data_IF_035055015185
#
_entry.id   IF_035055015185
#
_cell.length_a   1.000
_cell.length_b   1.000
_cell.length_c   1.000
_cell.angle_alpha   90.00
_cell.angle_beta   90.00
_cell.angle_gamma   90.00
#
_symmetry.space_group_name_H-M   'P 1'
#
loop_
_entity.id
_entity.type
_entity.pdbx_description
1 polymer ?
#
# COMPACT_ATOMS: atom_id res chain seq x y z
N UNK A 1 11.88 -7.78 8.33
CA UNK A 1 12.96 -8.80 8.32
C UNK A 1 12.58 -9.46 9.62
N UNK A 2 12.90 -10.68 9.30
CA UNK A 2 13.05 -12.26 9.82
C UNK A 2 14.36 -12.79 10.44
N UNK A 3 14.69 -12.89 12.04
CA UNK A 3 16.36 -13.37 11.90
C UNK A 3 15.92 -14.54 12.71
N UNK A 4 16.44 -15.39 12.79
CA UNK A 4 16.41 -16.87 13.17
C UNK A 4 17.59 -17.06 13.17
N UNK A 5 17.87 -18.01 15.28
CA UNK A 5 19.11 -17.93 15.15
C UNK A 5 19.30 -19.47 16.34
N UNK A 6 20.47 -20.49 16.21
CA UNK A 6 20.73 -21.30 16.94
C UNK A 6 21.81 -20.99 17.81
N UNK A 7 21.92 -20.92 18.57
CA UNK A 7 23.22 -21.13 19.53
C UNK A 7 23.68 -22.49 19.98
N UNK A 8 24.53 -23.00 19.79
CA UNK A 8 25.57 -24.29 20.53
C UNK A 8 26.33 -23.81 21.76
N UNK A 9 25.84 -24.72 22.55
CA UNK A 9 26.77 -24.81 23.62
C UNK A 9 27.78 -24.72 24.07
N UNK A 10 29.01 -24.68 22.72
CA UNK A 10 29.88 -24.22 22.75
C UNK A 10 30.07 -23.28 21.03
N UNK A 11 30.50 -22.18 21.17
CA UNK A 11 30.64 -21.70 20.01
C UNK A 11 31.58 -21.64 19.33
N UNK A 12 32.23 -22.97 18.06
CA UNK A 12 32.91 -23.13 17.86
C UNK A 12 33.36 -22.33 16.04
N UNK A 13 31.99 -22.20 14.96
CA UNK A 13 31.83 -21.20 14.55
C UNK A 13 30.36 -20.96 14.13
N UNK A 14 30.38 -19.75 13.43
CA UNK A 14 28.84 -19.66 13.50
C UNK A 14 28.88 -19.77 12.13
N UNK A 15 27.31 -20.21 11.18
CA UNK A 15 26.40 -20.50 9.80
C UNK A 15 25.82 -19.33 9.62
N UNK A 16 26.06 -18.60 8.35
CA UNK A 16 24.96 -17.37 8.36
C UNK A 16 24.14 -18.06 7.17
N UNK A 17 22.66 -18.11 7.07
CA UNK A 17 21.90 -18.50 5.73
C UNK A 17 21.47 -17.08 5.70
N UNK A 18 21.11 -16.81 4.53
CA UNK A 18 20.54 -15.57 4.70
C UNK A 18 19.12 -15.60 3.16
N UNK A 19 18.20 -14.98 2.69
CA UNK A 19 17.20 -14.96 2.12
C UNK A 19 16.25 -14.37 1.60
N UNK A 20 16.25 -13.88 0.74
CA UNK A 20 15.44 -12.44 0.12
C UNK A 20 13.62 -12.94 0.57
N UNK A 21 13.06 -12.51 1.28
CA UNK A 21 11.66 -12.69 2.35
C UNK A 21 10.71 -11.24 1.93
N UNK A 22 11.08 -10.37 1.27
CA UNK A 22 9.78 -9.44 0.90
C UNK A 22 9.30 -9.39 -0.57
N UNK A 23 8.36 -8.63 -0.76
CA UNK A 23 7.71 -8.82 -2.17
C UNK A 23 7.57 -7.55 -2.61
N UNK A 24 7.88 -6.96 -3.76
CA UNK A 24 7.41 -5.89 -4.14
C UNK A 24 5.87 -5.41 -4.26
N UNK A 25 5.62 -4.24 -3.59
CA UNK A 25 4.07 -3.41 -3.66
C UNK A 25 4.74 -2.29 -3.99
N UNK A 26 3.17 -1.83 -4.05
CA UNK A 26 2.67 -0.33 -3.93
C UNK A 26 2.19 0.10 -2.56
N UNK A 27 3.29 1.31 -2.32
CA UNK A 27 2.93 1.71 -0.72
C UNK A 27 2.47 3.36 -0.96
N UNK A 28 1.56 3.23 0.24
CA UNK A 28 0.99 5.06 0.19
C UNK A 28 1.99 5.63 0.50
N UNK A 29 2.12 6.73 0.03
CA UNK A 29 2.52 7.90 0.67
C UNK A 29 1.97 8.66 1.68
N UNK A 30 2.75 9.42 2.40
CA UNK A 30 2.07 10.46 3.28
C UNK A 30 1.05 11.31 2.39
N UNK A 31 -0.12 11.30 3.22
CA UNK A 31 -1.33 12.01 2.26
C UNK A 31 -1.49 11.38 0.81
N UNK A 32 -1.91 10.50 1.26
CA UNK A 32 -2.10 9.57 -0.42
C UNK A 32 -3.63 9.90 -0.82
N UNK A 33 -4.96 10.62 -0.30
CA UNK A 33 -5.60 11.04 -0.94
C UNK A 33 -5.22 11.99 -2.01
N UNK A 34 -5.71 11.51 -3.39
CA UNK A 34 -5.78 12.59 -4.74
C UNK A 34 -6.82 12.86 -5.40
N UNK A 35 -7.82 13.80 -5.53
CA UNK A 35 -8.26 14.28 -6.86
C UNK A 35 -8.13 14.63 -8.32
N UNK A 36 -8.45 13.83 -8.59
CA UNK A 36 -8.62 13.80 -10.72
C UNK A 36 -9.28 13.23 -11.50
N UNK A 37 -10.25 14.67 -12.00
CA UNK A 37 -11.15 13.80 -12.44
C UNK A 37 -12.43 13.42 -12.34
N UNK A 38 -12.81 13.88 -11.43
CA UNK A 38 -13.79 13.25 -10.07
C UNK A 38 -13.41 12.17 -10.06
N UNK A 39 -12.60 11.27 -10.16
CA UNK A 39 -11.75 10.47 -8.78
C UNK A 39 -11.16 10.43 -7.62
N UNK A 40 -11.68 9.59 -7.38
CA UNK A 40 -10.61 9.37 -5.69
C UNK A 40 -9.55 8.94 -5.92
N UNK A 41 -8.33 9.08 -6.17
CA UNK A 41 -7.11 8.27 -6.17
C UNK A 41 -5.81 8.57 -5.60
N UNK A 42 -5.31 7.21 -4.79
CA UNK A 42 -3.73 7.05 -3.94
C UNK A 42 -2.88 7.67 -4.68
N UNK A 43 -2.24 8.39 -4.02
CA UNK A 43 -0.67 8.60 -4.22
C UNK A 43 0.21 7.64 -3.57
N UNK A 44 1.00 7.07 -4.73
CA UNK A 44 1.97 5.83 -4.43
C UNK A 44 3.15 5.72 -4.85
N UNK A 45 3.80 4.90 -4.38
CA UNK A 45 5.32 4.86 -4.73
C UNK A 45 5.72 3.24 -4.63
N UNK A 46 6.45 2.94 -5.68
CA UNK A 46 6.96 1.44 -5.71
C UNK A 46 7.65 0.82 -4.57
N UNK A 47 7.88 -0.09 -4.04
CA UNK A 47 9.02 -0.61 -3.27
C UNK A 47 9.10 -1.98 -4.06
N UNK A 48 10.61 -2.17 -4.28
CA UNK A 48 11.38 -3.11 -4.19
C UNK A 48 10.94 -2.92 -6.11
N UNK A 49 11.67 -4.07 -6.72
CA UNK A 49 11.49 -4.22 -8.24
C UNK A 49 10.30 -4.76 -8.60
N UNK A 50 9.41 -3.91 -8.94
CA UNK A 50 8.03 -4.20 -9.47
C UNK A 50 7.91 -4.28 -10.77
N UNK A 51 6.95 -6.03 -11.27
CA UNK A 51 6.63 -5.80 -12.82
C UNK A 51 5.27 -4.86 -13.12
N UNK A 52 5.53 -3.69 -13.00
CA UNK A 52 4.86 -3.18 -13.48
C UNK A 52 3.40 -3.58 -14.19
N UNK A 53 3.16 -3.65 -15.39
CA UNK A 53 1.94 -4.16 -16.18
C UNK A 53 1.43 -5.45 -15.43
N UNK A 54 1.71 -6.24 -14.84
CA UNK A 54 1.20 -6.90 -13.99
C UNK A 54 -0.16 -6.58 -12.60
N UNK A 55 0.72 -5.08 -12.45
CA UNK A 55 -0.65 -4.60 -11.48
C UNK A 55 -1.86 -3.89 -12.14
N UNK A 56 -2.22 -3.77 -13.50
CA UNK A 56 -3.10 -3.70 -13.60
C UNK A 56 -3.89 -4.25 -13.99
N UNK A 57 -5.52 -3.47 -13.80
CA UNK A 57 -6.52 -4.31 -14.09
C UNK A 57 -7.06 -5.53 -13.20
N UNK A 58 -6.21 -5.33 -12.21
CA UNK A 58 -6.53 -6.35 -11.21
C UNK A 58 -7.18 -5.56 -9.93
N UNK A 59 -7.86 -6.10 -8.98
CA UNK A 59 -8.70 -5.97 -7.45
C UNK A 59 -7.80 -5.77 -6.60
N UNK A 60 -7.45 -4.49 -6.49
CA UNK A 60 -6.01 -4.48 -4.95
C UNK A 60 -6.70 -4.16 -3.79
N UNK A 61 -6.48 -5.17 -2.95
CA UNK A 61 -6.47 -4.72 -1.27
C UNK A 61 -5.75 -3.66 -0.67
N UNK A 62 -5.50 -2.95 0.34
CA UNK A 62 -5.15 -2.33 1.30
C UNK A 62 -4.55 -3.27 2.78
N UNK A 63 -3.32 -3.22 3.13
CA UNK A 63 -3.08 -3.89 4.24
C UNK A 63 -1.62 -3.43 4.55
N UNK A 64 -1.43 -3.72 6.22
CA UNK A 64 0.05 -2.98 6.34
C UNK A 64 -0.35 -2.64 8.46
N UNK A 65 0.50 -1.47 8.71
CA UNK A 65 0.09 -0.83 10.40
C UNK A 65 0.57 0.26 10.46
N UNK A 66 -0.80 0.48 11.02
CA UNK A 66 -1.54 1.77 11.26
C UNK A 66 -0.80 2.42 12.74
N UNK A 67 -0.43 3.32 13.34
CA UNK A 67 0.20 3.92 14.12
C UNK A 67 -0.73 4.97 14.55
N UNK A 68 -1.41 4.42 16.07
CA UNK A 68 -2.51 5.13 16.52
C UNK A 68 -2.09 6.04 17.82
N UNK A 69 -2.90 6.93 18.52
CA UNK A 69 -2.39 7.67 19.82
C UNK A 69 -2.96 6.69 21.14
N UNK A 70 -1.58 6.22 21.93
CA UNK A 70 -1.68 5.27 22.65
C UNK A 70 -2.16 6.29 24.02
N UNK A 71 -1.54 5.45 25.48
CA UNK A 71 -2.08 6.16 26.61
C UNK A 71 -1.30 7.57 26.59
N UNK A 72 -0.57 7.89 25.87
CA UNK A 72 0.35 8.82 26.45
C UNK A 72 1.41 9.30 24.96
N UNK A 73 2.02 10.40 25.11
CA UNK A 73 2.67 10.99 23.34
C UNK A 73 4.33 9.96 22.95
N UNK A 74 4.39 9.26 24.13
CA UNK A 74 5.94 8.35 24.03
C UNK A 74 5.46 6.86 23.96
N UNK A 75 4.49 6.71 23.57
CA UNK A 75 3.63 5.16 23.97
C UNK A 75 2.40 4.95 23.18
N UNK A 76 2.97 5.30 21.71
CA UNK A 76 2.35 5.01 20.62
C UNK A 76 1.48 3.44 19.93
N UNK A 77 0.36 3.29 20.21
CA UNK A 77 -0.09 2.01 19.61
C UNK A 77 0.05 1.49 18.39
N UNK A 78 0.54 -0.04 18.19
CA UNK A 78 0.62 -0.15 16.77
C UNK A 78 -0.11 -1.02 16.43
N UNK A 79 -1.62 -0.78 15.33
CA UNK A 79 -2.24 -1.73 15.03
C UNK A 79 -2.20 -2.40 13.38
N UNK A 80 -3.09 -3.83 13.42
CA UNK A 80 -2.45 -4.15 12.33
C UNK A 80 -3.84 -3.93 11.42
N UNK A 81 -3.75 -3.65 10.01
CA UNK A 81 -5.17 -3.13 9.04
C UNK A 81 -5.09 -4.22 7.91
N UNK A 82 -6.10 -4.77 7.85
CA UNK A 82 -6.52 -5.58 6.24
C UNK A 82 -7.73 -5.05 5.80
N UNK A 83 -7.56 -4.71 4.64
CA UNK A 83 -8.89 -4.53 4.02
C UNK A 83 -9.91 -5.46 3.71
N UNK A 84 -9.43 -7.00 3.85
CA UNK A 84 -9.73 -8.25 3.36
C UNK A 84 -10.80 -7.76 2.31
N UNK A 85 -10.92 -7.24 1.35
CA UNK A 85 -11.47 -6.99 0.16
C UNK A 85 -10.74 -5.97 -0.71
N UNK A 86 -10.99 -5.89 -2.02
CA UNK A 86 -10.83 -4.97 -3.02
C UNK A 86 -11.20 -3.94 -2.66
N UNK A 87 -10.26 -2.64 -2.43
CA UNK A 87 -10.39 -1.44 -2.24
C UNK A 87 -10.37 -0.13 -3.39
N UNK A 88 -9.42 -1.05 -4.26
CA UNK A 88 -8.41 -0.28 -5.36
C UNK A 88 -8.74 -0.89 -6.90
N UNK A 89 -8.14 -0.28 -7.57
CA UNK A 89 -7.64 -0.91 -8.99
C UNK A 89 -6.87 0.40 -10.03
N UNK A 90 -6.01 -0.19 -10.39
CA UNK A 90 -5.38 0.54 -11.55
C UNK A 90 -5.66 -0.14 -12.90
N UNK A 91 -6.35 0.74 -13.61
CA UNK A 91 -7.22 0.83 -15.15
C UNK A 91 -6.32 1.29 -16.16
N UNK A 92 -6.12 0.00 -16.72
CA UNK A 92 -5.03 0.24 -17.96
C UNK A 92 -5.82 0.73 -19.27
N UNK A 93 -5.06 1.80 -19.99
CA UNK A 93 -5.49 2.52 -21.11
C UNK A 93 -5.85 1.69 -22.22
N UNK A 94 -7.15 1.27 -23.00
CA UNK A 94 -7.06 0.85 -24.19
C UNK A 94 -6.12 1.17 -25.07
N UNK A 95 -5.31 0.13 -26.17
CA UNK A 95 -4.55 0.39 -26.66
C UNK A 95 -4.91 1.36 -27.97
N UNK A 96 -6.30 1.33 -28.30
CA UNK A 96 -6.67 2.46 -29.54
C UNK A 96 -6.19 3.90 -29.23
N UNK A 97 -6.56 3.68 -27.45
CA UNK A 97 -6.22 5.34 -27.47
C UNK A 97 -4.65 5.85 -26.72
N UNK A 98 -3.61 4.86 -27.10
CA UNK A 98 -2.88 4.98 -26.63
C UNK A 98 -1.59 5.53 -28.17
N UNK A 99 -1.74 6.64 -28.56
CA UNK A 99 -1.46 7.42 -29.40
C UNK A 99 0.67 7.28 -29.36
N UNK A 100 0.89 6.93 -30.26
CA UNK A 100 2.81 6.73 -29.95
C UNK A 100 3.33 4.86 -30.16
N UNK A 101 4.22 4.74 -30.08
CA UNK A 101 4.97 3.43 -29.83
C UNK A 101 4.79 2.70 -28.56
N UNK A 102 4.14 1.57 -28.93
CA UNK A 102 3.64 0.56 -28.11
C UNK A 102 5.02 0.22 -27.10
N UNK A 103 6.27 0.66 -26.74
CA UNK A 103 7.06 0.57 -26.23
C UNK A 103 7.61 2.08 -24.90
N UNK A 104 6.90 2.58 -25.08
CA UNK A 104 7.12 3.55 -23.43
C UNK A 104 7.03 3.44 -22.77
N UNK A 105 8.14 2.75 -21.75
CA UNK A 105 8.49 2.98 -20.79
C UNK A 105 7.73 3.59 -19.11
N UNK A 106 6.93 2.59 -18.99
CA UNK A 106 6.00 3.17 -18.09
C UNK A 106 6.57 4.14 -16.79
N UNK A 107 5.80 5.24 -16.54
CA UNK A 107 6.29 6.07 -15.31
C UNK A 107 5.19 5.48 -14.12
N UNK A 108 5.48 5.32 -12.95
CA UNK A 108 5.00 4.62 -12.02
C UNK A 108 4.17 5.76 -11.47
N UNK A 109 4.36 6.96 -11.32
CA UNK A 109 3.99 8.38 -11.00
C UNK A 109 3.01 8.85 -11.90
N UNK A 110 2.78 7.99 -12.79
CA UNK A 110 1.52 8.42 -13.30
C UNK A 110 0.35 7.49 -13.68
N UNK A 111 0.93 6.64 -13.92
CA UNK A 111 0.67 5.35 -14.93
C UNK A 111 0.02 4.50 -13.38
N UNK A 112 0.77 4.30 -13.01
CA UNK A 112 0.30 3.53 -11.50
C UNK A 112 -0.76 3.40 -10.59
N UNK A 113 -1.76 5.09 -10.66
CA UNK A 113 -2.38 5.49 -9.71
C UNK A 113 -3.41 4.92 -9.70
N UNK A 114 -3.73 4.17 -8.39
CA UNK A 114 -4.72 3.56 -8.51
C UNK A 114 -6.08 4.46 -8.24
N UNK A 115 -7.25 3.88 -8.12
CA UNK A 115 -8.58 4.47 -8.19
C UNK A 115 -9.37 3.92 -7.47
N UNK A 116 -9.92 4.93 -6.02
CA UNK A 116 -9.89 4.17 -4.88
C UNK A 116 -11.62 3.98 -5.13
N UNK A 117 -12.13 5.41 -5.94
CA UNK A 117 -13.64 5.31 -5.86
C UNK A 117 -13.56 6.92 -6.46
N UNK A 118 -15.01 7.49 -6.52
CA UNK A 118 -15.70 8.69 -6.96
C UNK A 118 -15.42 9.90 -5.70
N UNK A 119 -14.29 11.13 -6.55
CA UNK A 119 -14.76 12.02 -5.76
C UNK A 119 -15.93 12.71 -5.46
N UNK A 120 -16.32 12.65 -4.03
CA UNK A 120 -17.59 13.88 -4.04
C UNK A 120 -17.35 14.80 -3.15
N UNK A 121 -17.54 15.87 -4.05
CA UNK A 121 -17.32 17.02 -3.20
C UNK A 121 -17.74 17.61 -2.24
N UNK A 122 -18.93 17.37 -1.62
CA UNK A 122 -19.90 18.01 -0.61
C UNK A 122 -19.40 16.85 0.73
N UNK A 123 -18.97 15.73 -0.27
CA UNK A 123 -18.99 14.43 1.36
C UNK A 123 -17.43 14.19 1.18
N UNK A 124 -15.93 14.95 1.61
CA UNK A 124 -14.80 14.59 1.12
C UNK A 124 -14.67 13.60 2.12
N UNK A 125 -14.45 12.00 1.37
CA UNK A 125 -14.13 10.44 2.07
C UNK A 125 -12.27 10.31 1.84
N UNK A 126 -11.67 10.04 2.67
CA UNK A 126 -10.53 9.79 2.68
C UNK A 126 -10.43 7.90 2.97
N UNK A 127 -9.13 7.64 2.74
CA UNK A 127 -8.63 6.03 2.80
C UNK A 127 -8.78 5.89 3.77
N UNK A 128 -8.56 7.09 4.92
CA UNK A 128 -8.20 6.77 6.98
C UNK A 128 -9.21 7.21 7.06
N UNK A 129 -11.02 7.17 6.60
CA UNK A 129 -11.71 7.05 7.08
C UNK A 129 -12.02 5.41 7.08
N UNK A 130 -12.38 4.67 5.97
CA UNK A 130 -12.26 3.23 5.78
C UNK A 130 -11.22 2.68 7.10
N UNK A 131 -10.04 2.96 6.90
CA UNK A 131 -8.95 2.20 7.83
C UNK A 131 -9.82 2.54 9.38
N UNK A 132 -10.07 4.24 9.82
CA UNK A 132 -10.24 4.12 11.32
C UNK A 132 -11.99 3.28 11.92
N UNK A 133 -12.81 3.16 10.41
CA UNK A 133 -14.11 2.45 10.89
C UNK A 133 -13.81 0.92 11.07
N UNK A 134 -12.79 0.43 10.50
CA UNK A 134 -12.11 -0.88 10.12
C UNK A 134 -11.82 -0.96 11.47
N UNK A 135 -10.81 -0.40 11.90
CA UNK A 135 -10.24 -0.13 12.98
C UNK A 135 -11.01 0.20 14.54
N UNK A 136 -12.04 0.57 14.14
CA UNK A 136 -13.21 1.27 15.43
C UNK A 136 -12.47 2.08 16.08
N UNK A 137 -11.84 3.00 15.27
CA UNK A 137 -11.00 3.87 16.41
C UNK A 137 -11.30 5.45 15.35
N UNK A 138 -11.26 6.19 16.05
CA UNK A 138 -11.60 8.01 15.21
C UNK A 138 -10.37 8.79 14.55
N UNK A 139 -10.48 8.66 13.37
CA UNK A 139 -9.57 9.23 12.52
C UNK A 139 -8.61 10.52 12.73
N UNK A 140 -9.02 11.11 13.75
CA UNK A 140 -8.19 11.76 14.69
C UNK A 140 -6.85 11.28 14.94
N UNK A 141 -6.74 10.01 15.56
CA UNK A 141 -6.32 9.17 16.79
C UNK A 141 -5.08 8.20 15.42
N UNK A 142 -5.17 8.83 14.59
CA UNK A 142 -3.99 7.52 13.32
C UNK A 142 -3.18 9.02 13.43
N UNK A 143 -1.94 8.73 13.81
CA UNK A 143 -0.48 9.37 14.09
C UNK A 143 0.12 9.19 12.76
N UNK A 144 0.41 7.79 12.03
CA UNK A 144 1.07 7.36 10.68
C UNK A 144 0.73 6.35 10.53
N UNK A 145 0.88 5.77 9.03
CA UNK A 145 0.47 4.41 8.62
C UNK A 145 2.09 4.36 7.53
N UNK A 146 1.76 2.63 7.60
CA UNK A 146 2.57 1.87 6.61
C UNK A 146 2.33 1.00 5.84
N UNK A 147 1.16 1.77 4.74
CA UNK A 147 0.55 0.66 4.22
C UNK A 147 0.54 0.29 2.81
N UNK A 148 0.36 -0.87 2.11
CA UNK A 148 0.59 -1.16 1.26
C UNK A 148 -1.03 -1.74 0.12
N UNK A 149 -0.84 -1.71 -1.11
CA UNK A 149 -1.62 -2.32 -1.96
C UNK A 149 -1.23 -3.71 -2.04
N UNK A 150 -2.31 -4.73 -2.43
CA UNK A 150 -1.75 -5.94 -2.85
C UNK A 150 -2.87 -6.61 -3.45
N UNK A 151 -2.44 -7.97 -4.05
CA UNK A 151 -3.54 -8.73 -5.23
C UNK A 151 -4.41 -9.31 -4.54
N UNK A 152 -5.86 -9.10 -4.36
CA UNK A 152 -6.76 -9.89 -4.12
C UNK A 152 -7.21 -11.06 -5.22
N UNK A 153 -6.68 -11.79 -6.32
CA UNK A 153 -6.70 -12.59 -7.29
C UNK A 153 -6.03 -13.46 -6.22
N UNK A 154 -6.65 -14.36 -5.35
CA UNK A 154 -5.93 -15.75 -5.13
C UNK A 154 -5.90 -16.75 -5.76
#
# INVERSE_FOLDING_TARGET
>A
VMIAFHLPKQLQHIRIATSHTDFPMLKLKPSADMEKGGYHMLNIETYGGLLMKTWFDRPLGLAGKVVVKGSDAFHPEVRLYDSEKPVAIIPSLAPHLKRGDAETKLDPQKELIPVFGLWKKDEPHSFLDEVAEMLQIDKVDILDYDLYLYNCDS
#
